data_IF_579649650566
#
_entry.id   IF_579649650566
#
_cell.length_a   1.000
_cell.length_b   1.000
_cell.length_c   1.000
_cell.angle_alpha   90.00
_cell.angle_beta   90.00
_cell.angle_gamma   90.00
#
_symmetry.space_group_name_H-M   'P 1'
#
loop_
_entity.id
_entity.type
_entity.pdbx_description
1 polymer ?
#
# COMPACT_ATOMS: atom_id res chain seq x y z
N UNK A 1 19.69 -22.74 49.13
CA UNK A 1 19.95 -21.69 48.45
C UNK A 1 20.21 -21.96 46.73
N UNK A 2 21.10 -22.75 46.73
CA UNK A 2 21.48 -23.54 45.11
C UNK A 2 20.06 -23.84 44.20
N UNK A 3 19.18 -24.29 44.75
CA UNK A 3 17.86 -24.39 43.85
C UNK A 3 17.09 -23.11 43.47
N UNK A 4 17.04 -22.34 44.37
CA UNK A 4 16.20 -20.99 44.23
C UNK A 4 17.25 -19.89 43.17
N UNK A 5 18.62 -19.91 43.16
CA UNK A 5 18.98 -19.60 41.85
C UNK A 5 19.18 -20.04 40.27
N UNK A 6 18.63 -21.40 40.19
CA UNK A 6 18.76 -22.06 38.94
C UNK A 6 17.66 -21.85 38.73
N UNK A 7 16.51 -21.54 39.56
CA UNK A 7 15.15 -21.65 38.81
C UNK A 7 15.30 -20.12 38.71
N UNK A 8 15.29 -18.72 39.27
CA UNK A 8 15.69 -17.32 38.94
C UNK A 8 16.33 -17.33 37.74
N UNK A 9 17.34 -18.26 37.60
CA UNK A 9 18.12 -17.92 36.10
C UNK A 9 17.55 -18.88 34.89
N UNK A 10 17.00 -19.93 34.93
CA UNK A 10 15.58 -21.05 33.44
C UNK A 10 14.70 -19.49 33.81
N UNK A 11 13.62 -18.88 34.74
CA UNK A 11 13.00 -18.29 34.62
C UNK A 11 13.09 -16.72 33.69
N UNK A 12 14.47 -16.23 33.90
CA UNK A 12 14.88 -15.22 33.13
C UNK A 12 15.33 -15.30 31.87
N UNK A 13 15.73 -16.23 31.28
CA UNK A 13 16.12 -17.04 30.03
C UNK A 13 15.35 -17.36 29.23
N UNK A 14 13.75 -17.82 29.82
CA UNK A 14 12.81 -17.80 29.35
C UNK A 14 12.17 -16.98 28.91
N UNK A 15 11.94 -15.46 29.34
CA UNK A 15 11.80 -13.89 29.10
C UNK A 15 12.22 -13.48 28.00
N UNK A 16 13.74 -13.69 27.85
CA UNK A 16 14.60 -13.40 26.85
C UNK A 16 14.16 -14.30 25.42
N UNK A 17 13.71 -15.49 25.94
CA UNK A 17 13.38 -16.07 24.14
C UNK A 17 12.14 -15.45 23.61
N UNK A 18 11.02 -15.35 24.61
CA UNK A 18 9.81 -14.41 24.09
C UNK A 18 10.02 -13.36 24.16
N UNK A 19 11.14 -12.11 23.99
CA UNK A 19 11.61 -10.63 23.71
C UNK A 19 12.00 -10.91 22.00
N UNK A 20 12.78 -12.09 21.64
CA UNK A 20 13.57 -12.51 20.60
C UNK A 20 12.11 -12.98 19.30
N UNK A 21 10.67 -12.63 19.51
CA UNK A 21 9.75 -13.75 17.85
C UNK A 21 9.56 -11.95 17.61
N UNK A 22 10.25 -11.11 16.74
CA UNK A 22 10.17 -10.12 15.68
C UNK A 22 9.16 -11.50 15.03
N UNK A 23 7.93 -10.79 15.00
CA UNK A 23 6.45 -10.82 14.18
C UNK A 23 7.89 -10.82 12.56
N UNK A 24 7.82 -11.97 11.98
CA UNK A 24 7.79 -11.36 10.60
C UNK A 24 6.94 -11.12 10.01
N UNK A 25 6.57 -9.55 9.66
CA UNK A 25 5.97 -9.24 8.85
C UNK A 25 5.34 -9.71 7.51
N UNK A 26 4.34 -10.11 7.27
CA UNK A 26 3.80 -10.75 5.88
C UNK A 26 3.80 -9.81 4.90
N UNK A 27 4.81 -10.23 3.54
CA UNK A 27 4.16 -9.66 2.79
C UNK A 27 2.92 -9.87 2.00
N UNK A 28 1.88 -8.95 1.59
CA UNK A 28 0.60 -8.94 1.23
C UNK A 28 0.76 -9.73 -0.06
N UNK A 29 1.57 -9.49 -0.71
CA UNK A 29 1.68 -9.67 -2.55
C UNK A 29 3.06 -9.55 -2.81
N UNK A 30 4.03 -10.36 -3.93
CA UNK A 30 4.60 -10.05 -4.50
C UNK A 30 4.82 -8.94 -5.28
N UNK A 31 6.30 -8.05 -5.39
CA UNK A 31 6.20 -7.06 -6.12
C UNK A 31 6.07 -6.99 -7.88
N UNK A 32 4.59 -6.84 -8.02
CA UNK A 32 4.71 -6.81 -9.72
C UNK A 32 4.74 -5.52 -10.31
N UNK A 33 5.46 -4.80 -10.95
CA UNK A 33 5.06 -3.13 -11.17
C UNK A 33 4.28 -2.98 -12.28
N UNK A 34 3.62 -2.18 -11.82
CA UNK A 34 2.15 -1.46 -12.35
C UNK A 34 2.97 -0.78 -13.77
N UNK A 35 2.51 -1.07 -15.25
CA UNK A 35 3.01 0.05 -16.59
C UNK A 35 2.66 1.25 -16.50
N UNK A 36 3.52 2.03 -16.45
CA UNK A 36 3.03 3.55 -16.47
C UNK A 36 1.87 4.00 -17.24
N UNK A 37 1.31 3.69 -18.49
CA UNK A 37 0.17 4.11 -18.69
C UNK A 37 -1.12 3.92 -18.05
N UNK A 38 -0.84 2.00 -17.31
CA UNK A 38 -1.92 1.59 -16.44
C UNK A 38 -1.79 3.20 -15.03
N UNK A 39 -0.94 3.10 -14.98
CA UNK A 39 -0.73 3.78 -13.20
C UNK A 39 -1.66 5.14 -13.52
N UNK A 40 -1.57 5.43 -15.08
CA UNK A 40 -1.99 7.36 -15.05
C UNK A 40 -3.71 6.91 -15.23
N UNK A 41 -4.18 5.62 -16.05
CA UNK A 41 -5.51 5.67 -16.21
C UNK A 41 -6.37 5.49 -14.60
N UNK A 42 -5.31 4.43 -13.88
CA UNK A 42 -5.30 4.27 -12.37
C UNK A 42 -6.22 4.81 -11.76
N UNK A 43 -4.90 6.39 -11.73
CA UNK A 43 -5.02 7.99 -10.61
C UNK A 43 -6.70 8.63 -11.52
N UNK A 44 -6.52 8.92 -13.06
CA UNK A 44 -7.59 9.26 -13.60
C UNK A 44 -8.99 8.51 -13.12
N UNK A 45 -8.96 7.15 -13.04
CA UNK A 45 -10.51 6.86 -12.66
C UNK A 45 -10.58 6.87 -10.63
N UNK A 46 -9.57 7.18 -10.53
CA UNK A 46 -9.44 7.45 -8.83
C UNK A 46 -10.42 9.14 -8.62
N UNK A 47 -10.34 9.83 -10.06
CA UNK A 47 -10.56 11.23 -10.00
C UNK A 47 -9.40 11.98 -9.09
N UNK A 48 -8.72 11.76 -8.94
CA UNK A 48 -6.94 12.40 -8.01
C UNK A 48 -7.09 13.82 -8.03
N UNK A 49 -7.01 14.36 -7.48
CA UNK A 49 -7.08 16.43 -7.42
C UNK A 49 -5.98 16.68 -7.08
N UNK A 50 -5.42 17.55 -7.18
CA UNK A 50 -4.31 18.26 -6.23
C UNK A 50 -4.73 19.00 -5.15
N UNK A 51 -3.51 19.04 -4.17
CA UNK A 51 -4.09 19.05 -3.16
C UNK A 51 -4.68 17.91 -2.56
N UNK A 52 -5.78 16.61 -2.76
CA UNK A 52 -5.76 15.46 -2.31
C UNK A 52 -4.84 14.76 -1.25
N UNK A 53 -5.10 14.19 -0.46
CA UNK A 53 -4.20 12.87 0.01
C UNK A 53 -4.57 11.22 -0.40
N UNK A 54 -3.14 11.25 -1.31
CA UNK A 54 -3.30 9.65 -2.08
C UNK A 54 -2.56 8.77 -0.92
N UNK A 55 -3.44 7.59 -0.87
CA UNK A 55 -2.17 6.40 -0.19
C UNK A 55 -2.19 5.35 -1.23
N UNK A 56 -1.00 4.57 -1.31
CA UNK A 56 -0.77 3.69 -2.52
C UNK A 56 -0.03 2.55 -1.20
N UNK A 57 -0.81 1.29 -1.69
CA UNK A 57 -1.00 0.03 -0.66
C UNK A 57 -0.36 -1.00 -1.36
N UNK A 58 1.21 -1.19 -0.62
CA UNK A 58 1.96 -1.86 -1.23
C UNK A 58 2.87 -1.35 -2.36
N UNK A 59 3.35 0.24 -2.29
CA UNK A 59 3.64 1.13 -2.99
C UNK A 59 5.20 0.17 -4.56
N UNK A 60 6.00 -0.68 -3.88
CA UNK A 60 7.11 -1.13 -4.59
C UNK A 60 7.78 -0.31 -4.55
N UNK A 61 8.22 0.11 -6.14
CA UNK A 61 9.17 1.47 -7.04
C UNK A 61 8.62 2.30 -6.53
N UNK A 62 7.79 2.42 -6.14
CA UNK A 62 6.97 4.16 -5.75
C UNK A 62 6.42 4.74 -7.21
N UNK A 63 6.45 4.13 -8.40
CA UNK A 63 6.10 4.62 -9.44
C UNK A 63 4.43 5.32 -9.20
N UNK A 64 3.46 4.84 -8.73
CA UNK A 64 2.27 5.38 -8.47
C UNK A 64 2.09 6.71 -7.39
N UNK A 65 2.67 6.36 -6.66
CA UNK A 65 3.12 7.86 -5.58
C UNK A 65 4.06 8.72 -6.43
N UNK A 66 4.89 8.61 -7.35
CA UNK A 66 5.65 9.80 -7.38
C UNK A 66 5.05 10.43 -8.74
N UNK A 67 3.87 9.41 -9.21
CA UNK A 67 3.10 10.34 -11.02
C UNK A 67 1.94 10.94 -10.00
N UNK A 68 1.44 10.35 -8.69
CA UNK A 68 0.37 11.07 -8.27
C UNK A 68 0.70 12.54 -7.55
N UNK A 69 2.24 12.60 -7.30
CA UNK A 69 2.88 14.01 -7.08
C UNK A 69 3.26 14.56 -7.91
N UNK A 70 3.86 14.10 -9.52
CA UNK A 70 4.30 15.02 -10.41
C UNK A 70 3.07 15.28 -11.43
N UNK A 71 2.38 14.23 -11.81
CA UNK A 71 1.35 14.49 -12.68
C UNK A 71 -0.36 14.88 -12.25
N UNK A 72 -0.35 14.78 -11.01
CA UNK A 72 -1.82 15.24 -10.30
C UNK A 72 -1.58 16.21 -9.44
N UNK A 73 -0.28 16.84 -8.86
CA UNK A 73 0.12 17.27 -7.84
C UNK A 73 -0.81 17.25 -6.68
N UNK A 74 -0.62 15.50 -6.01
CA UNK A 74 -1.90 15.17 -4.67
C UNK A 74 -0.24 15.02 -3.80
N UNK A 75 -0.67 15.01 -2.67
CA UNK A 75 0.07 14.62 -1.48
C UNK A 75 0.11 13.12 -2.05
N UNK A 76 0.86 12.32 -1.58
CA UNK A 76 1.23 11.01 -1.62
C UNK A 76 2.04 10.32 -0.88
N UNK A 77 1.18 8.97 -0.60
CA UNK A 77 2.32 8.09 0.57
C UNK A 77 1.78 7.05 0.10
N UNK A 78 3.18 6.05 0.11
CA UNK A 78 3.35 4.71 -0.47
C UNK A 78 3.34 4.06 1.09
N UNK A 79 2.89 2.47 1.23
CA UNK A 79 3.54 1.86 2.56
C UNK A 79 4.21 0.73 1.52
N UNK A 80 5.36 0.81 2.06
CA UNK A 80 6.06 -0.73 1.53
C UNK A 80 6.92 -1.14 3.10
N UNK A 81 7.07 -2.63 2.58
CA UNK A 81 7.53 -3.17 3.73
C UNK A 81 8.93 -3.99 3.04
N UNK A 82 9.27 -3.98 1.86
CA UNK A 82 10.23 -3.87 1.49
C UNK A 82 11.44 -3.44 1.69
N UNK A 83 12.44 -3.47 1.99
CA UNK A 83 13.93 -2.29 2.48
C UNK A 83 13.95 -1.90 1.22
N UNK A 84 14.55 -2.57 -0.01
CA UNK A 84 15.32 -2.50 -0.57
C UNK A 84 14.25 -1.31 -1.90
N UNK A 85 13.07 -1.70 -1.81
CA UNK A 85 11.74 -0.93 -2.85
C UNK A 85 11.94 0.21 -2.37
N UNK A 86 11.50 0.15 -1.00
CA UNK A 86 11.60 1.27 0.06
C UNK A 86 12.92 2.39 -0.21
N UNK A 87 13.63 1.84 0.14
CA UNK A 87 15.41 2.86 -0.03
C UNK A 87 15.37 3.20 -1.36
N UNK A 88 15.12 2.34 -2.53
CA UNK A 88 15.13 2.85 -4.32
C UNK A 88 13.96 3.66 -4.36
N UNK A 89 12.28 4.04 -3.44
CA UNK A 89 11.59 4.39 -4.22
C UNK A 89 11.86 5.85 -3.38
N UNK A 90 12.39 5.75 -2.36
CA UNK A 90 12.79 7.25 -1.83
C UNK A 90 14.01 7.97 -2.25
N UNK A 91 14.95 7.10 -2.87
CA UNK A 91 15.95 8.01 -3.35
C UNK A 91 15.38 8.65 -4.97
N UNK A 92 14.15 7.94 -5.82
CA UNK A 92 13.98 8.46 -6.58
C UNK A 92 13.08 9.33 -6.22
N UNK A 93 12.48 9.48 -5.31
CA UNK A 93 11.21 10.91 -4.90
C UNK A 93 12.66 12.12 -4.60
N UNK A 94 13.30 11.63 -4.16
CA UNK A 94 14.40 12.67 -3.55
C UNK A 94 15.30 13.11 -4.78
N UNK A 95 15.46 12.41 -5.97
CA UNK A 95 16.24 12.58 -6.66
C UNK A 95 15.39 13.58 -7.74
N UNK A 96 14.34 13.13 -7.96
CA UNK A 96 13.25 14.45 -9.08
C UNK A 96 12.68 15.48 -8.02
N UNK A 97 13.18 15.85 -6.33
CA UNK A 97 12.66 16.81 -6.01
C UNK A 97 11.14 16.55 -5.26
N UNK A 98 10.53 15.55 -5.03
CA UNK A 98 8.98 15.36 -4.63
C UNK A 98 9.05 15.26 -3.35
N UNK A 99 10.08 15.41 -2.82
CA UNK A 99 10.12 15.47 -0.80
C UNK A 99 8.80 15.62 -0.31
N UNK A 100 8.30 16.86 -0.76
CA UNK A 100 7.28 17.94 -0.56
C UNK A 100 5.73 17.51 -0.51
N UNK A 101 5.88 16.59 -1.62
CA UNK A 101 4.56 15.65 -2.15
C UNK A 101 4.89 14.35 -2.20
N UNK A 102 5.46 13.92 -2.29
CA UNK A 102 5.61 12.32 -2.41
C UNK A 102 6.70 12.00 -0.96
N UNK A 103 6.40 10.70 -0.35
CA UNK A 103 7.00 10.03 0.60
C UNK A 103 6.74 8.31 0.78
N UNK A 104 7.58 7.79 1.15
CA UNK A 104 7.23 5.87 1.32
C UNK A 104 7.17 5.76 3.08
N UNK A 105 6.33 5.31 3.58
CA UNK A 105 6.54 4.59 4.58
C UNK A 105 6.81 3.42 4.76
N UNK A 106 7.95 2.87 5.38
CA UNK A 106 8.15 1.53 5.68
C UNK A 106 7.65 1.00 6.86
N UNK A 107 6.56 0.76 6.84
CA UNK A 107 5.59 -0.20 7.51
C UNK A 107 4.64 -1.12 7.08
N UNK A 108 4.03 -1.73 7.97
CA UNK A 108 3.00 -2.57 7.37
C UNK A 108 1.57 -1.96 7.22
N UNK A 109 0.96 -2.00 5.88
CA UNK A 109 0.52 -1.45 5.32
C UNK A 109 -1.03 -1.37 6.44
N UNK A 110 -0.94 -2.87 7.08
CA UNK A 110 -2.34 -2.95 7.44
C UNK A 110 -2.48 -2.12 9.21
N UNK A 111 -1.50 -1.25 9.59
CA UNK A 111 -1.51 -0.37 10.33
C UNK A 111 -1.30 1.40 10.18
N UNK A 112 -1.82 1.15 8.48
CA UNK A 112 -2.24 2.93 8.43
C UNK A 112 -2.86 3.23 8.57
N UNK A 113 -3.58 4.47 9.08
CA UNK A 113 -4.34 5.52 9.55
C UNK A 113 -5.89 5.76 8.06
N UNK A 114 -6.67 5.06 7.67
CA UNK A 114 -7.16 4.83 6.50
C UNK A 114 -8.33 6.13 6.51
N UNK A 115 -8.36 6.60 7.68
CA UNK A 115 -9.21 8.28 7.96
C UNK A 115 -8.91 9.10 7.62
N UNK A 116 -7.52 9.51 6.86
CA UNK A 116 -6.65 10.74 6.13
C UNK A 116 -6.86 10.47 4.75
N UNK A 117 -6.82 9.37 3.98
CA UNK A 117 -6.49 9.85 2.48
C UNK A 117 -8.35 10.09 1.83
N UNK A 118 -7.82 10.52 0.69
CA UNK A 118 -9.46 11.01 -0.11
C UNK A 118 -9.27 9.95 -1.24
N UNK A 119 -8.20 9.13 -1.44
CA UNK A 119 -7.76 8.54 -2.77
C UNK A 119 -6.76 7.43 -1.79
N UNK A 120 -7.23 5.77 -2.25
CA UNK A 120 -6.39 4.94 -2.11
C UNK A 120 -6.29 4.11 -2.67
N UNK A 121 -5.10 3.81 -3.44
CA UNK A 121 -4.97 2.79 -4.47
C UNK A 121 -4.24 1.46 -4.29
N UNK A 122 -4.71 0.38 -4.70
CA UNK A 122 -4.60 -0.80 -4.29
C UNK A 122 -4.17 -2.13 -5.58
N UNK A 123 -2.98 -2.42 -5.24
CA UNK A 123 -2.62 -3.95 -6.12
C UNK A 123 -1.86 -5.14 -5.26
N UNK A 124 -2.93 -5.61 -4.84
CA UNK A 124 -2.68 -7.01 -4.21
C UNK A 124 -3.34 -7.85 -4.54
N UNK A 125 -3.13 -9.28 -3.73
CA UNK A 125 -3.72 -10.43 -4.37
C UNK A 125 -5.05 -10.62 -3.22
N UNK A 126 -5.97 -11.36 -3.91
CA UNK A 126 -7.26 -11.16 -3.56
C UNK A 126 -7.37 -11.71 -2.07
N UNK A 127 -6.74 -12.66 -1.52
CA UNK A 127 -6.54 -12.58 0.08
C UNK A 127 -6.31 -11.25 0.68
N UNK A 128 -5.43 -10.65 0.35
CA UNK A 128 -4.85 -9.50 0.79
C UNK A 128 -5.84 -8.52 0.88
N UNK A 129 -6.70 -8.42 -0.18
CA UNK A 129 -7.86 -7.65 0.01
C UNK A 129 -8.70 -7.92 0.76
N UNK A 130 -9.11 -9.14 1.23
CA UNK A 130 -9.90 -9.52 2.14
C UNK A 130 -9.55 -8.77 3.47
N UNK A 131 -8.37 -9.20 3.83
CA UNK A 131 -7.58 -8.38 4.95
C UNK A 131 -7.84 -7.41 5.06
N UNK A 132 -7.45 -6.35 4.24
CA UNK A 132 -7.53 -4.96 4.17
C UNK A 132 -8.87 -4.28 4.30
N UNK A 133 -10.16 -5.02 3.65
CA UNK A 133 -11.29 -4.52 3.49
C UNK A 133 -12.05 -4.09 4.39
N UNK A 134 -12.08 -4.75 5.71
CA UNK A 134 -12.97 -4.36 6.78
C UNK A 134 -12.29 -2.76 7.65
N UNK A 135 -10.85 -2.91 7.56
CA UNK A 135 -9.99 -1.55 7.98
C UNK A 135 -10.13 -0.58 6.95
N UNK A 136 -10.29 -0.68 5.76
CA UNK A 136 -11.62 0.19 4.87
C UNK A 136 -12.38 1.05 4.97
N UNK A 137 -13.47 -0.26 5.22
CA UNK A 137 -14.65 -0.07 5.89
C UNK A 137 -15.20 1.02 6.99
N UNK A 138 -13.79 0.25 8.03
CA UNK A 138 -14.10 1.14 9.30
C UNK A 138 -13.99 2.53 9.40
N UNK A 139 -12.96 2.84 8.69
CA UNK A 139 -12.00 3.99 8.87
C UNK A 139 -12.31 5.03 7.66
N UNK A 140 -12.48 4.45 6.85
CA UNK A 140 -12.59 5.90 5.33
C UNK A 140 -13.85 6.61 5.68
N UNK A 141 -13.41 7.76 5.17
CA UNK A 141 -14.12 9.30 5.15
C UNK A 141 -15.60 8.98 4.12
N UNK A 142 -16.87 9.11 4.22
CA UNK A 142 -17.80 9.04 3.13
C UNK A 142 -17.09 10.23 1.53
N UNK A 143 -17.23 9.18 0.57
CA UNK A 143 -16.60 10.40 -0.81
C UNK A 143 -15.35 10.04 -0.77
N UNK A 144 -14.09 9.40 0.03
CA UNK A 144 -13.61 8.66 -0.19
C UNK A 144 -13.33 7.73 -1.15
N UNK A 145 -12.58 7.37 -2.06
CA UNK A 145 -12.74 6.61 -3.20
C UNK A 145 -11.79 5.48 -2.91
N UNK A 146 -11.58 3.95 -3.33
CA UNK A 146 -10.55 3.12 -3.37
C UNK A 146 -10.78 2.90 -5.24
N UNK A 147 -9.39 2.43 -5.88
CA UNK A 147 -9.15 2.11 -6.65
C UNK A 147 -8.30 0.79 -6.79
N UNK A 148 -8.93 -0.50 -7.02
CA UNK A 148 -8.19 -1.94 -7.23
C UNK A 148 -8.07 -1.86 -8.74
N UNK A 149 -6.79 -2.27 -8.80
CA UNK A 149 -5.93 -2.75 -9.96
C UNK A 149 -6.49 -4.65 -10.01
N UNK A 150 -6.84 -5.36 -11.24
CA UNK A 150 -6.95 -6.69 -11.54
C UNK A 150 -7.86 -7.56 -10.55
N UNK A 151 -7.69 -6.87 -9.36
CA UNK A 151 -8.34 -8.01 -7.91
C UNK A 151 -9.20 -7.03 -7.65
N UNK A 152 -10.59 -7.51 -7.55
CA UNK A 152 -12.22 -6.75 -6.98
C UNK A 152 -12.17 -6.90 -5.77
N UNK A 153 -13.13 -6.00 -4.40
CA UNK A 153 -13.07 -6.03 -3.59
C UNK A 153 -14.27 -7.61 -3.67
N UNK A 154 -14.22 -8.21 -2.52
CA UNK A 154 -15.35 -9.21 -2.60
C UNK A 154 -16.28 -8.51 -1.88
N UNK A 155 -17.46 -8.84 -2.18
CA UNK A 155 -18.60 -8.00 -2.16
C UNK A 155 -19.28 -6.47 -1.75
N UNK A 156 -18.08 -5.62 -2.94
CA UNK A 156 -18.39 -4.65 -2.98
C UNK A 156 -18.54 -4.14 -4.27
N UNK A 157 -19.40 -3.39 -4.30
CA UNK A 157 -20.15 -2.82 -5.52
C UNK A 157 -19.27 -2.21 -6.51
N UNK A 158 -18.20 -1.90 -7.79
CA UNK A 158 -17.65 -0.89 -8.18
C UNK A 158 -18.79 -0.39 -8.67
N UNK A 159 -18.65 1.05 -8.86
CA UNK A 159 -19.14 2.67 -8.66
C UNK A 159 -18.29 2.51 -10.60
N UNK A 160 -17.98 2.29 -11.01
CA UNK A 160 -16.74 2.42 -12.20
C UNK A 160 -16.04 0.71 -12.42
N UNK A 161 -16.13 0.18 -13.63
CA UNK A 161 -15.16 -0.72 -13.98
C UNK A 161 -14.10 -0.35 -15.32
N UNK A 162 -13.19 -0.45 -15.35
CA UNK A 162 -12.63 -0.50 -16.82
C UNK A 162 -11.64 -1.21 -17.06
N UNK A 163 -11.82 -1.71 -18.49
CA UNK A 163 -10.73 -2.34 -19.07
C UNK A 163 -9.35 -1.41 -19.67
N UNK A 164 -8.06 -1.62 -19.41
CA UNK A 164 -7.20 -0.97 -20.15
C UNK A 164 -6.07 -1.76 -20.95
N UNK A 165 -6.29 -1.74 -22.30
CA UNK A 165 -5.59 -2.88 -23.06
C UNK A 165 -4.59 -2.17 -23.00
N UNK A 166 -3.02 -3.09 -22.61
CA UNK A 166 -1.53 -2.67 -23.22
C UNK A 166 -1.48 -3.15 -24.99
N UNK A 167 -0.97 -1.48 -25.44
CA UNK A 167 -0.61 -1.58 -26.74
C UNK A 167 0.21 -2.52 -27.11
N UNK A 168 1.36 -2.97 -26.19
CA UNK A 168 2.78 -3.27 -27.04
C UNK A 168 4.07 -3.95 -26.20
N UNK A 169 3.77 -3.57 -24.82
CA UNK A 169 5.00 -4.44 -24.00
C UNK A 169 4.59 -5.69 -23.16
N UNK A 170 3.10 -5.94 -23.07
CA UNK A 170 3.04 -6.58 -21.85
C UNK A 170 1.94 -7.71 -22.64
N UNK A 171 1.37 -7.13 -23.40
CA UNK A 171 -0.01 -8.12 -24.35
C UNK A 171 -0.93 -8.26 -22.81
N UNK A 172 -1.33 -8.46 -21.73
CA UNK A 172 -2.17 -8.58 -21.01
C UNK A 172 -3.00 -7.19 -20.33
N UNK A 173 -4.27 -7.80 -20.65
CA UNK A 173 -5.23 -6.49 -20.17
C UNK A 173 -5.26 -6.22 -18.97
N UNK A 174 -5.24 -4.93 -18.37
CA UNK A 174 -5.57 -4.99 -16.85
C UNK A 174 -6.90 -4.50 -16.63
N UNK A 175 -7.39 -4.64 -15.45
CA UNK A 175 -8.82 -4.30 -15.00
C UNK A 175 -8.76 -3.60 -13.44
N UNK A 176 -9.48 -1.85 -13.55
CA UNK A 176 -9.76 -1.28 -12.82
C UNK A 176 -11.04 -0.91 -12.15
N UNK A 177 -10.97 -1.50 -11.04
CA UNK A 177 -12.32 -1.18 -9.83
C UNK A 177 -12.37 0.12 -9.31
N UNK A 178 -13.40 1.08 -9.84
CA UNK A 178 -13.36 2.15 -8.71
C UNK A 178 -14.79 1.81 -7.97
N UNK A 179 -14.24 2.13 -6.64
CA UNK A 179 -15.43 2.11 -5.17
C UNK A 179 -15.29 3.56 -4.65
N UNK A 180 -16.42 3.98 -3.67
CA UNK A 180 -16.74 5.15 -3.47
C UNK A 180 -17.33 4.92 -2.26
N UNK A 181 -16.98 5.20 -0.73
CA UNK A 181 -17.07 5.55 0.61
C UNK A 181 -18.26 6.70 0.81
#
# INVERSE_FOLDING_TARGET
MRNRILMTACLLMLTVILLGQQQKTEKLAPYFPTPEFVVNKWLELGELKAGELHYDLGSGDGRVVIMAAQKFHARSIGYEIDDDLYKKSMARIKELGLEKLATIVKDDLMKADFSKPDVVTVYLLPESNDKIQPLLEKSMRKGSRVVSHDFAFKGWNAEKTINVEDNGEDSRGHTLYLYRR
#
